data_IF_847595558345
#
_entry.id   IF_847595558345
#
_cell.length_a   1.000
_cell.length_b   1.000
_cell.length_c   1.000
_cell.angle_alpha   90.00
_cell.angle_beta   90.00
_cell.angle_gamma   90.00
#
_symmetry.space_group_name_H-M   'P 1'
#
loop_
_entity.id
_entity.type
_entity.pdbx_description
1 polymer ?
#
# COMPACT_ATOMS: atom_id res chain seq x y z
N UNK A 1 -12.12 -2.14 1.96
CA UNK A 1 -12.06 -3.58 2.13
C UNK A 1 -13.16 -4.23 1.74
N UNK A 2 -13.10 -5.00 0.51
CA UNK A 2 -14.60 -5.81 0.28
C UNK A 2 -14.52 -7.56 1.22
N UNK A 3 -13.26 -7.12 1.83
CA UNK A 3 -12.93 -8.33 2.73
C UNK A 3 -14.01 -9.22 3.85
N UNK A 4 -14.83 -8.28 4.40
CA UNK A 4 -15.76 -8.01 5.32
C UNK A 4 -16.91 -8.81 5.43
N UNK A 5 -17.01 -7.78 3.68
CA UNK A 5 -18.62 -8.22 3.22
C UNK A 5 -18.84 -8.82 2.13
N UNK A 6 -18.45 -9.80 1.85
CA UNK A 6 -18.44 -10.31 0.44
C UNK A 6 -19.93 -10.91 -0.31
N UNK A 7 -20.71 -10.67 0.40
CA UNK A 7 -22.43 -10.53 0.20
C UNK A 7 -23.14 -9.42 -0.14
N UNK A 8 -22.01 -8.47 0.59
CA UNK A 8 -23.22 -6.89 -0.03
C UNK A 8 -22.30 -6.25 -1.10
N UNK A 9 -23.74 -5.59 -2.25
CA UNK A 9 -23.08 -4.99 -3.15
C UNK A 9 -22.42 -3.70 -3.06
N UNK A 10 -21.87 -3.47 -3.75
CA UNK A 10 -21.09 -2.19 -3.29
C UNK A 10 -21.96 -0.94 -3.58
N UNK A 11 -22.92 -0.77 -4.01
CA UNK A 11 -24.31 0.45 -4.15
C UNK A 11 -25.33 0.41 -2.97
N UNK A 12 -24.28 -0.67 -1.88
CA UNK A 12 -25.35 -1.07 -0.44
C UNK A 12 -24.39 -0.19 0.39
N UNK A 13 -23.12 0.00 0.16
CA UNK A 13 -21.87 0.61 0.89
C UNK A 13 -21.99 1.22 1.96
N UNK A 14 -22.87 2.47 0.93
CA UNK A 14 -23.18 3.73 1.92
C UNK A 14 -24.14 3.67 3.26
N UNK A 15 -24.93 2.45 3.01
CA UNK A 15 -26.28 1.75 3.58
C UNK A 15 -25.28 1.07 5.00
N UNK A 16 -24.63 0.55 5.18
CA UNK A 16 -23.83 -0.09 5.07
C UNK A 16 -23.30 0.66 6.51
N UNK A 17 -22.10 1.75 5.99
CA UNK A 17 -21.12 2.67 6.48
C UNK A 17 -22.22 3.49 7.72
N UNK A 18 -23.15 4.02 7.03
CA UNK A 18 -24.45 4.57 7.88
C UNK A 18 -24.80 3.79 9.43
N UNK A 19 -24.78 2.16 8.56
CA UNK A 19 -25.48 1.66 9.95
C UNK A 19 -24.09 1.18 11.27
N UNK A 20 -23.07 1.36 10.53
CA UNK A 20 -22.11 1.04 11.98
C UNK A 20 -20.56 2.02 11.53
N UNK A 21 -20.81 3.46 11.81
CA UNK A 21 -20.02 4.67 11.08
C UNK A 21 -19.33 4.66 12.63
N UNK A 22 -18.50 3.50 13.54
CA UNK A 22 -17.58 3.57 14.37
C UNK A 22 -16.58 2.52 13.52
N UNK A 23 -16.78 1.67 13.15
CA UNK A 23 -15.86 1.01 12.48
C UNK A 23 -15.54 1.80 11.11
N UNK A 24 -15.96 2.37 10.20
CA UNK A 24 -15.94 2.90 8.65
C UNK A 24 -15.42 4.27 8.75
N UNK A 25 -15.87 5.32 9.81
CA UNK A 25 -15.25 6.68 9.03
C UNK A 25 -13.85 6.92 9.59
N UNK A 26 -13.17 5.97 10.73
CA UNK A 26 -12.03 6.17 10.76
C UNK A 26 -10.81 5.82 9.55
N UNK A 27 -11.91 5.06 8.62
CA UNK A 27 -10.80 4.67 7.83
C UNK A 27 -10.68 5.54 6.59
N UNK A 28 -9.23 5.73 6.15
CA UNK A 28 -8.87 6.35 5.18
C UNK A 28 -9.44 6.05 3.90
N UNK A 29 -10.15 6.98 3.28
CA UNK A 29 -10.29 6.38 1.29
C UNK A 29 -9.92 7.73 0.50
N UNK A 30 -9.96 6.69 -0.74
CA UNK A 30 -9.96 8.41 -1.69
C UNK A 30 -10.91 8.15 -2.16
N UNK A 31 -11.69 9.49 -2.79
CA UNK A 31 -12.83 10.21 -2.82
C UNK A 31 -13.02 9.89 -4.95
N UNK A 32 -11.76 10.31 -5.28
CA UNK A 32 -11.67 10.43 -6.99
C UNK A 32 -10.65 9.12 -7.37
N UNK A 33 -10.62 8.10 -8.22
CA UNK A 33 -10.24 7.03 -8.92
C UNK A 33 -8.75 7.83 -9.93
N UNK A 34 -9.47 8.80 -10.70
CA UNK A 34 -8.85 9.25 -11.65
C UNK A 34 -7.43 10.33 -11.30
N UNK A 35 -8.15 11.01 -9.89
CA UNK A 35 -6.56 11.75 -9.22
C UNK A 35 -5.50 10.65 -8.65
N UNK A 36 -6.19 9.69 -7.96
CA UNK A 36 -5.39 8.79 -7.41
C UNK A 36 -4.56 7.90 -8.70
N UNK A 37 -5.24 7.49 -9.77
CA UNK A 37 -4.30 7.24 -10.97
C UNK A 37 -3.48 8.61 -11.58
N UNK A 38 -3.86 9.24 -11.51
CA UNK A 38 -2.69 10.53 -11.87
C UNK A 38 -1.57 10.55 -11.13
N UNK A 39 -1.78 10.92 -9.56
CA UNK A 39 -0.95 10.67 -8.24
C UNK A 39 -0.11 9.26 -8.51
N UNK A 40 -0.49 8.16 -8.97
CA UNK A 40 0.70 7.16 -9.14
C UNK A 40 1.63 7.45 -10.17
N UNK A 41 0.69 8.10 -11.30
CA UNK A 41 1.82 7.85 -12.88
C UNK A 41 2.69 8.99 -12.65
N UNK A 42 2.56 10.28 -12.12
CA UNK A 42 3.52 11.52 -11.93
C UNK A 42 3.55 11.46 -10.74
N UNK A 43 3.52 10.81 -9.64
CA UNK A 43 4.46 11.16 -8.30
C UNK A 43 5.57 10.00 -8.21
N UNK A 44 6.72 10.77 -8.35
CA UNK A 44 8.28 10.35 -7.86
C UNK A 44 8.18 9.56 -6.52
N UNK A 45 7.54 9.57 -5.68
CA UNK A 45 7.42 9.15 -4.37
C UNK A 45 6.28 7.36 -4.72
N UNK A 46 6.19 7.50 -5.30
CA UNK A 46 5.16 6.20 -5.62
C UNK A 46 5.61 5.19 -6.84
N UNK A 47 6.34 4.38 -6.80
CA UNK A 47 7.16 3.55 -7.66
C UNK A 47 6.70 2.22 -7.83
N UNK A 48 6.33 1.58 -8.50
CA UNK A 48 6.62 -0.33 -8.48
C UNK A 48 7.15 -0.68 -7.60
N UNK A 49 8.38 -0.16 -7.09
CA UNK A 49 9.28 -0.94 -6.09
C UNK A 49 8.97 -0.46 -4.93
N UNK A 50 8.01 0.80 -4.56
CA UNK A 50 7.82 1.08 -3.03
C UNK A 50 7.12 0.36 -2.38
N UNK A 51 8.07 -0.16 -1.56
CA UNK A 51 7.61 -1.53 -0.73
C UNK A 51 7.36 -1.06 0.60
N UNK A 52 6.25 -0.89 1.24
CA UNK A 52 5.85 -0.22 2.73
C UNK A 52 6.85 -1.35 3.72
N UNK A 53 7.88 -1.14 4.05
CA UNK A 53 8.32 -2.28 4.94
C UNK A 53 7.75 -1.10 6.52
N UNK A 54 7.21 -2.20 6.39
CA UNK A 54 6.70 -1.89 8.34
C UNK A 54 7.77 -1.98 9.24
N UNK A 55 7.79 -0.97 9.96
CA UNK A 55 8.89 -0.72 10.92
C UNK A 55 8.55 -1.81 12.11
N UNK A 56 7.32 -2.07 12.49
CA UNK A 56 6.74 -2.66 13.61
C UNK A 56 6.07 -4.03 13.08
N UNK A 57 6.50 -5.21 13.33
CA UNK A 57 5.42 -6.23 12.40
C UNK A 57 4.95 -7.15 14.08
N UNK A 58 4.59 -6.39 15.10
CA UNK A 58 3.93 -6.64 16.20
C UNK A 58 5.07 -7.58 17.12
N UNK A 59 5.93 -6.98 17.10
CA UNK A 59 7.53 -8.00 18.45
C UNK A 59 8.42 -8.97 16.93
N UNK A 60 8.15 -9.08 16.04
CA UNK A 60 8.85 -9.64 15.04
C UNK A 60 10.42 -9.23 15.37
N UNK A 61 11.46 -9.41 15.51
CA UNK A 61 12.59 -8.67 15.37
C UNK A 61 12.77 -8.52 13.88
N UNK A 62 12.98 -7.16 13.57
CA UNK A 62 13.62 -6.89 12.11
C UNK A 62 14.60 -7.37 11.76
N UNK A 63 15.40 -8.77 11.35
CA UNK A 63 16.58 -8.71 10.72
C UNK A 63 16.77 -9.14 9.22
N UNK A 64 15.67 -8.19 8.49
CA UNK A 64 16.23 -8.49 7.34
C UNK A 64 16.61 -6.40 6.63
N UNK A 65 18.09 -6.37 6.53
CA UNK A 65 18.65 -5.63 6.25
C UNK A 65 19.12 -5.70 4.72
N UNK A 66 17.67 -5.82 3.80
CA UNK A 66 17.70 -5.87 2.69
C UNK A 66 18.25 -4.74 2.09
N UNK A 67 19.87 -4.61 1.35
CA UNK A 67 20.45 -3.97 0.35
C UNK A 67 20.63 -4.74 -1.15
N UNK A 68 19.50 -4.90 -1.85
CA UNK A 68 19.71 -5.47 -3.06
C UNK A 68 20.64 -4.38 -4.28
N UNK A 69 20.53 -3.48 -4.11
CA UNK A 69 20.86 -2.44 -5.28
C UNK A 69 22.29 -2.24 -4.91
N UNK A 70 22.84 -2.53 -3.97
CA UNK A 70 24.39 -2.05 -3.12
C UNK A 70 25.31 -3.18 -3.67
N UNK A 71 24.42 -4.02 -3.59
CA UNK A 71 25.11 -5.74 -4.35
C UNK A 71 25.34 -5.84 -5.31
N UNK A 72 24.38 -4.97 -6.46
CA UNK A 72 24.27 -5.22 -7.79
C UNK A 72 25.54 -4.28 -8.51
N UNK A 73 25.42 -2.95 -8.01
CA UNK A 73 26.54 -2.16 -7.98
C UNK A 73 27.99 -2.43 -7.81
N UNK A 74 28.12 -3.49 -6.58
CA UNK A 74 29.47 -3.97 -6.23
C UNK A 74 29.87 -4.99 -6.91
N UNK A 75 28.80 -5.73 -7.94
CA UNK A 75 29.35 -6.72 -8.59
C UNK A 75 29.84 -6.60 -10.22
N UNK A 76 29.83 -5.39 -10.45
CA UNK A 76 29.82 -4.73 -11.87
C UNK A 76 31.43 -3.64 -12.06
N UNK A 77 32.59 -4.51 -11.40
CA UNK A 77 33.75 -3.74 -11.31
C UNK A 77 35.05 -5.21 -11.99
N UNK A 78 34.18 -5.84 -13.40
CA UNK A 78 35.50 -6.60 -13.85
C UNK A 78 34.73 -7.27 -15.36
N UNK A 79 34.73 -6.26 -16.12
CA UNK A 79 34.60 -6.49 -17.49
C UNK A 79 35.67 -5.61 -18.29
N UNK A 80 36.78 -6.70 -19.15
CA UNK A 80 37.92 -6.68 -19.33
C UNK A 80 37.84 -5.02 -20.40
#
# INVERSE_FOLDING_TARGET
EHHDMPSIPWHNLPKLKKMAPEFYDHLKYHGSYTKLWLTFLFSQEVGLFSRILRRERGKVKLDDNSTPDVQMLEKQPELQ
#
